data_IF_542004639580
#
_entry.id   IF_542004639580
#
_cell.length_a   1.000
_cell.length_b   1.000
_cell.length_c   1.000
_cell.angle_alpha   90.00
_cell.angle_beta   90.00
_cell.angle_gamma   90.00
#
_symmetry.space_group_name_H-M   'P 1'
#
loop_
_entity.id
_entity.type
_entity.pdbx_description
1 polymer ?
#
# COMPACT_ATOMS: atom_id res chain seq x y z
N UNK A 1 37.95 3.12 -10.51
CA UNK A 1 36.74 1.77 -10.29
C UNK A 1 36.19 2.52 -9.47
N UNK A 2 34.97 2.78 -9.84
CA UNK A 2 34.20 3.33 -8.57
C UNK A 2 33.79 2.26 -7.69
N UNK A 3 33.83 2.22 -6.43
CA UNK A 3 33.55 1.80 -5.51
C UNK A 3 32.21 1.21 -5.44
N UNK A 4 31.66 0.13 -5.20
CA UNK A 4 30.32 -0.68 -5.33
C UNK A 4 29.75 -0.13 -4.23
N UNK A 5 29.10 0.87 -3.54
CA UNK A 5 28.52 0.95 -2.83
C UNK A 5 27.18 -0.15 -2.49
N UNK A 6 27.50 -0.67 -0.82
CA UNK A 6 26.56 -2.04 -1.00
C UNK A 6 25.90 -2.27 0.84
N UNK A 7 24.82 -2.23 0.55
CA UNK A 7 24.12 -2.02 1.86
C UNK A 7 24.67 -2.42 2.84
N UNK A 8 24.30 -1.83 4.04
CA UNK A 8 24.49 -2.69 4.73
C UNK A 8 23.27 -3.90 5.60
N UNK A 9 23.34 -5.03 6.43
CA UNK A 9 22.28 -5.45 6.84
C UNK A 9 21.09 -4.39 7.44
N UNK A 10 21.92 -3.55 8.52
CA UNK A 10 21.11 -2.57 9.23
C UNK A 10 20.38 -1.63 8.44
N UNK A 11 21.04 -0.95 7.18
CA UNK A 11 20.22 -0.32 6.36
C UNK A 11 19.51 -0.80 5.84
N UNK A 12 19.06 -2.21 5.66
CA UNK A 12 18.04 -2.88 4.73
C UNK A 12 17.09 -3.22 6.24
N UNK A 13 17.25 -3.58 7.36
CA UNK A 13 16.24 -3.57 8.62
C UNK A 13 15.61 -2.23 8.72
N UNK A 14 16.25 -1.18 8.33
CA UNK A 14 15.81 0.32 8.67
C UNK A 14 14.94 0.47 7.62
N UNK A 15 15.11 0.36 6.38
CA UNK A 15 13.82 0.51 5.51
C UNK A 15 12.87 -0.33 5.52
N UNK A 16 12.26 -1.01 6.65
CA UNK A 16 10.73 -1.27 6.91
C UNK A 16 10.53 -0.33 8.17
N UNK A 17 11.13 0.50 8.23
CA UNK A 17 11.27 1.85 9.26
C UNK A 17 10.71 2.96 8.78
N UNK A 18 11.45 3.07 7.97
CA UNK A 18 11.51 4.43 6.74
C UNK A 18 9.96 4.48 6.81
N UNK A 19 9.80 5.66 6.66
CA UNK A 19 8.50 6.36 6.16
C UNK A 19 8.48 7.13 5.05
N UNK A 20 7.91 6.41 4.05
CA UNK A 20 8.03 6.77 2.77
C UNK A 20 6.54 7.64 2.28
N UNK A 21 6.85 9.08 1.61
CA UNK A 21 5.73 9.97 0.72
C UNK A 21 5.83 9.82 -0.18
N UNK A 22 4.50 9.83 -0.80
CA UNK A 22 4.04 10.10 -2.18
C UNK A 22 2.83 10.47 -2.80
N UNK A 23 2.36 11.48 -3.74
CA UNK A 23 1.63 12.00 -4.19
C UNK A 23 0.68 11.42 -5.68
N UNK A 24 -0.27 11.61 -5.72
CA UNK A 24 -1.18 11.46 -6.94
C UNK A 24 -2.39 12.17 -6.97
N UNK A 25 -1.99 12.30 -8.60
CA UNK A 25 -3.24 13.28 -8.73
C UNK A 25 -5.09 12.50 -9.00
N UNK A 26 -5.94 12.70 -8.14
CA UNK A 26 -7.06 12.15 -8.27
C UNK A 26 -8.14 13.28 -8.62
N UNK A 27 -9.08 13.51 -9.86
CA UNK A 27 -10.01 14.14 -10.04
C UNK A 27 -8.94 15.71 -10.17
N UNK A 28 -8.21 15.94 -10.38
CA UNK A 28 -7.52 17.24 -10.60
C UNK A 28 -7.10 17.93 -9.21
N UNK A 29 -7.16 17.02 -8.11
CA UNK A 29 -6.70 17.36 -6.68
C UNK A 29 -5.23 16.79 -6.41
N UNK A 30 -4.48 16.93 -5.58
CA UNK A 30 -3.16 15.86 -5.20
C UNK A 30 -3.76 15.50 -3.94
N UNK A 31 -3.52 14.22 -3.94
CA UNK A 31 -3.13 13.23 -2.54
C UNK A 31 -2.15 12.96 -1.96
N UNK A 32 -1.68 13.25 -0.88
CA UNK A 32 -0.22 13.23 -0.89
C UNK A 32 -0.67 12.02 0.57
N UNK A 33 0.22 10.80 0.63
CA UNK A 33 0.07 9.50 1.09
C UNK A 33 1.07 9.05 1.77
N UNK A 34 1.13 8.57 2.94
CA UNK A 34 2.55 8.09 3.65
C UNK A 34 2.56 6.53 3.71
N UNK A 35 3.20 5.98 3.62
CA UNK A 35 3.02 4.61 3.74
C UNK A 35 4.78 4.27 4.52
N UNK A 36 4.97 2.94 5.07
CA UNK A 36 5.94 1.85 5.50
C UNK A 36 6.04 0.71 5.41
N UNK A 37 7.11 0.27 4.68
CA UNK A 37 7.36 -1.48 4.58
C UNK A 37 7.16 -2.12 5.53
N UNK A 38 6.46 -3.30 5.61
CA UNK A 38 6.08 -4.22 6.70
C UNK A 38 7.08 -5.80 6.18
N UNK A 39 7.50 -5.98 7.93
CA UNK A 39 8.41 -7.14 7.66
C UNK A 39 6.92 -8.14 7.66
N UNK A 40 7.64 -9.24 7.79
CA UNK A 40 6.94 -10.44 7.37
C UNK A 40 5.83 -10.94 8.72
N UNK A 41 6.64 -10.60 9.60
CA UNK A 41 5.50 -10.64 10.81
C UNK A 41 4.32 -9.70 11.32
N UNK A 42 4.65 -8.83 10.73
CA UNK A 42 3.52 -7.40 10.24
C UNK A 42 2.60 -7.40 9.32
N UNK A 43 2.82 -8.00 8.45
CA UNK A 43 1.67 -8.83 6.94
C UNK A 43 0.38 -8.82 7.37
N UNK A 44 -0.61 -8.87 6.80
CA UNK A 44 -1.59 -9.62 6.97
C UNK A 44 -1.65 -11.09 7.04
N UNK A 45 -1.83 -11.99 7.67
CA UNK A 45 -2.15 -13.08 7.68
C UNK A 45 -3.44 -13.64 7.06
N UNK A 46 -2.47 -14.50 5.78
CA UNK A 46 -3.86 -15.24 4.50
C UNK A 46 -4.36 -16.64 5.50
N UNK A 47 -5.44 -15.75 6.34
CA UNK A 47 -6.43 -17.00 6.89
C UNK A 47 -8.02 -16.61 5.93
N UNK A 48 -8.06 -18.50 5.48
CA UNK A 48 -9.65 -18.76 4.87
C UNK A 48 -9.54 -18.73 3.09
N UNK A 49 -7.61 -19.18 2.90
CA UNK A 49 -8.00 -19.77 1.75
C UNK A 49 -8.52 -21.36 1.98
N UNK A 50 -9.13 -21.83 1.40
CA UNK A 50 -9.30 -22.96 1.36
C UNK A 50 -9.83 -23.71 -0.65
N UNK A 51 -9.10 -25.10 -0.40
CA UNK A 51 -9.34 -26.10 -1.86
C UNK A 51 -10.96 -26.07 -2.38
N UNK A 52 -11.89 -25.71 -1.27
CA UNK A 52 -13.21 -25.30 -1.75
C UNK A 52 -13.87 -24.20 -2.00
N UNK A 53 -13.02 -23.14 -2.39
CA UNK A 53 -13.45 -21.92 -2.42
C UNK A 53 -13.38 -21.82 -4.30
N UNK A 54 -14.99 -21.17 -4.79
CA UNK A 54 -14.00 -20.76 -6.13
C UNK A 54 -13.18 -20.07 -6.73
N UNK A 55 -12.96 -19.87 -7.86
CA UNK A 55 -12.21 -18.87 -8.11
C UNK A 55 -12.06 -17.15 -7.68
N UNK A 56 -13.78 -16.93 -7.80
CA UNK A 56 -13.94 -15.55 -7.69
C UNK A 56 -13.85 -15.20 -6.56
N UNK A 57 -14.38 -16.27 -5.27
CA UNK A 57 -13.92 -15.98 -3.65
C UNK A 57 -12.47 -16.04 -3.10
N UNK A 58 -11.91 -16.76 -3.56
CA UNK A 58 -10.29 -16.57 -3.99
C UNK A 58 -9.65 -15.31 -4.18
N UNK A 59 -10.50 -14.71 -5.35
CA UNK A 59 -9.77 -13.03 -6.07
C UNK A 59 -10.36 -12.45 -4.90
N UNK A 60 -11.39 -12.28 -4.89
CA UNK A 60 -11.99 -11.26 -3.51
C UNK A 60 -11.35 -11.22 -2.13
N UNK A 61 -11.18 -12.58 -1.05
CA UNK A 61 -10.14 -12.57 -0.48
C UNK A 61 -8.48 -12.47 -0.90
N UNK A 62 -8.07 -12.44 -2.04
CA UNK A 62 -7.18 -11.45 -2.27
C UNK A 62 -6.89 -9.97 -2.36
N UNK A 63 -8.15 -9.47 -3.09
CA UNK A 63 -7.91 -8.42 -3.19
C UNK A 63 -7.85 -7.54 -1.50
N UNK A 64 -8.82 -8.66 -0.53
CA UNK A 64 -8.77 -7.22 0.60
C UNK A 64 -7.63 -7.68 1.45
N UNK A 65 -7.34 -9.01 1.48
CA UNK A 65 -5.18 -9.06 1.64
C UNK A 65 -4.53 -7.73 1.27
N UNK A 66 -4.64 -7.48 0.32
CA UNK A 66 -3.97 -6.77 -0.55
C UNK A 66 -4.16 -5.04 0.00
N UNK A 67 -5.53 -4.67 0.25
CA UNK A 67 -6.04 -3.85 0.76
C UNK A 67 -5.89 -3.53 1.87
N UNK A 68 -5.88 -4.87 3.10
CA UNK A 68 -5.69 -4.87 4.10
C UNK A 68 -4.28 -4.62 4.76
N UNK A 69 -3.29 -4.77 3.84
CA UNK A 69 -2.01 -5.14 3.57
C UNK A 69 -1.35 -3.34 3.66
N UNK A 70 -2.07 -2.77 2.60
CA UNK A 70 -1.92 -1.37 2.43
C UNK A 70 -2.39 -0.60 3.71
N UNK A 71 -3.07 -0.84 4.03
CA UNK A 71 -3.57 0.16 5.27
C UNK A 71 -2.41 -0.07 6.79
N UNK A 72 -2.29 -1.23 6.17
CA UNK A 72 -1.19 -1.42 7.49
C UNK A 72 -0.22 -0.71 7.27
N UNK A 73 0.30 -0.50 6.17
CA UNK A 73 1.78 0.27 5.97
C UNK A 73 1.41 1.69 6.37
N UNK A 74 -0.19 1.98 6.25
CA UNK A 74 -0.14 3.42 6.08
C UNK A 74 -0.42 3.86 7.74
N UNK A 75 -1.05 3.35 8.41
CA UNK A 75 -1.16 3.03 9.99
C UNK A 75 0.48 2.77 10.66
N UNK A 76 1.20 1.91 9.97
CA UNK A 76 2.88 1.72 10.69
C UNK A 76 3.60 3.37 10.59
N UNK A 77 2.67 3.85 9.41
CA UNK A 77 3.36 5.20 9.11
C UNK A 77 3.54 6.10 9.81
N UNK A 78 1.87 6.21 10.15
CA UNK A 78 1.34 6.92 10.74
C UNK A 78 1.61 7.27 11.94
N UNK A 79 1.97 5.99 12.75
CA UNK A 79 2.61 5.41 14.52
C UNK A 79 3.61 6.23 14.26
N UNK A 80 4.41 6.51 13.39
CA UNK A 80 6.20 6.90 13.21
C UNK A 80 6.35 8.39 12.71
N UNK A 81 5.06 8.60 11.94
CA UNK A 81 4.94 10.76 11.92
C UNK A 81 3.55 10.73 11.86
N UNK A 82 3.10 10.78 12.76
CA UNK A 82 1.75 11.68 13.54
C UNK A 82 1.30 12.64 13.01
N UNK A 83 2.05 13.96 12.86
CA UNK A 83 1.98 15.05 11.91
C UNK A 83 1.75 15.42 10.31
N UNK A 84 2.22 14.49 9.92
CA UNK A 84 2.49 13.90 8.48
C UNK A 84 1.19 12.86 8.07
N UNK A 85 0.43 12.24 9.52
CA UNK A 85 -0.79 11.63 9.02
C UNK A 85 -1.64 12.00 7.97
N UNK A 86 -2.11 11.36 6.46
CA UNK A 86 -3.29 11.69 5.60
C UNK A 86 -4.06 10.73 5.51
N UNK A 87 -4.13 9.44 5.57
CA UNK A 87 -5.11 8.42 5.53
C UNK A 87 -5.00 7.56 7.11
N UNK A 88 -6.00 7.29 7.86
CA UNK A 88 -6.13 5.99 8.78
C UNK A 88 -7.61 5.40 8.48
N UNK A 89 -7.66 4.29 8.69
CA UNK A 89 -8.36 3.30 9.37
C UNK A 89 -10.19 4.13 8.88
N UNK A 90 -9.93 4.97 9.39
CA UNK A 90 -12.07 5.85 9.19
C UNK A 90 -11.61 6.27 8.01
N UNK A 91 -10.91 7.22 7.36
CA UNK A 91 -11.21 7.81 6.23
C UNK A 91 -10.61 7.04 4.87
N UNK A 92 -9.90 5.59 4.78
CA UNK A 92 -9.27 4.71 4.22
C UNK A 92 -10.75 3.56 3.91
N UNK A 93 -11.52 3.90 4.75
CA UNK A 93 -13.01 3.21 5.11
C UNK A 93 -14.20 3.80 4.08
N UNK A 94 -14.01 5.61 4.48
CA UNK A 94 -14.87 6.36 3.65
C UNK A 94 -14.29 6.66 1.70
N UNK A 95 -13.53 6.28 1.61
CA UNK A 95 -12.78 6.01 0.41
C UNK A 95 -13.85 5.80 -0.79
N UNK A 96 -13.72 6.30 -1.79
CA UNK A 96 -14.20 5.01 -2.99
C UNK A 96 -13.28 4.12 -3.36
N UNK A 97 -14.13 2.87 -3.25
CA UNK A 97 -13.53 1.98 -3.56
C UNK A 97 -12.14 1.51 -4.88
N UNK A 98 -12.72 2.22 -6.17
CA UNK A 98 -11.85 2.96 -7.07
C UNK A 98 -10.32 3.45 -6.65
N UNK A 99 -10.62 4.54 -5.75
CA UNK A 99 -9.90 5.12 -5.48
C UNK A 99 -8.92 4.14 -4.17
N UNK A 100 -9.48 3.97 -3.62
CA UNK A 100 -8.43 3.10 -2.65
C UNK A 100 -7.41 1.64 -3.36
N UNK A 101 -8.09 0.86 -4.89
CA UNK A 101 -7.63 0.45 -5.56
C UNK A 101 -6.28 1.46 -6.12
N UNK A 102 -6.39 2.55 -6.38
CA UNK A 102 -5.04 3.59 -7.26
C UNK A 102 -4.08 3.56 -5.92
N UNK A 103 -4.77 4.04 -4.73
CA UNK A 103 -3.44 3.93 -3.75
C UNK A 103 -2.68 2.75 -3.63
N UNK A 104 -3.28 1.47 -3.32
CA UNK A 104 -3.00 0.27 -3.40
C UNK A 104 -1.59 -0.07 -4.84
N UNK A 105 -2.59 0.17 -5.69
CA UNK A 105 -1.11 -0.13 -6.60
C UNK A 105 -0.12 1.06 -6.38
N UNK A 106 -0.27 2.28 -6.32
CA UNK A 106 0.61 3.07 -6.23
C UNK A 106 1.62 3.10 -4.63
N UNK A 107 1.04 2.21 -3.20
CA UNK A 107 2.16 1.69 -2.46
C UNK A 107 2.58 0.42 -3.01
N UNK A 108 1.93 -0.35 -3.59
CA UNK A 108 2.81 -1.97 -3.98
C UNK A 108 3.48 -1.73 -4.91
N UNK A 109 3.58 -0.52 -5.14
CA UNK A 109 4.99 -0.54 -6.96
C UNK A 109 4.23 -0.96 -8.32
N UNK A 110 2.84 -1.34 -7.94
CA UNK A 110 1.99 -1.88 -9.56
C UNK A 110 1.97 -0.69 -10.28
N UNK A 111 2.94 -1.07 -10.99
CA UNK A 111 3.05 0.40 -12.55
C UNK A 111 1.51 -0.13 -13.36
N UNK A 112 0.72 0.21 -12.79
CA UNK A 112 -0.47 0.00 -13.83
C UNK A 112 -0.70 1.61 -14.94
N UNK A 113 -0.47 0.99 -15.96
CA UNK A 113 -0.91 1.70 -17.46
C UNK A 113 -2.25 2.26 -17.09
N UNK A 114 -2.49 3.25 -16.68
CA UNK A 114 -3.77 4.69 -16.24
C UNK A 114 -3.97 4.87 -17.77
N UNK A 115 -4.67 3.86 -18.68
CA UNK A 115 -5.82 3.93 -19.41
C UNK A 115 -6.93 4.73 -18.93
N UNK A 116 -6.87 5.92 -19.38
CA UNK A 116 -8.16 6.37 -18.79
C UNK A 116 -9.01 6.19 -19.39
N UNK A 117 -9.88 5.18 -19.61
CA UNK A 117 -11.19 4.73 -19.86
C UNK A 117 -12.14 5.60 -19.12
N UNK A 118 -12.27 6.96 -19.94
CA UNK A 118 -14.01 7.53 -19.50
C UNK A 118 -13.66 9.15 -20.73
N UNK A 119 -14.43 8.67 -21.92
CA UNK A 119 -14.58 9.70 -22.59
C UNK A 119 -16.35 9.26 -23.12
N UNK A 120 -16.84 9.80 -22.96
CA UNK A 120 -18.87 10.24 -22.92
C UNK A 120 -19.06 9.34 -24.44
#
# INVERSE_FOLDING_TARGET
>A
MTEKETWSMEDLMNLTDEVQTDEMDYRGKTLSIQFCELTESEEPKMKGLNDAMTEEEKMELYQKIGSDRCLKMIEKANSKNPEGETLNAVTWAALPTTLRYQIANKILGVEGEVKENFTL
#
